data_IF_327506316011
#
_entry.id   IF_327506316011
#
_cell.length_a   1.000
_cell.length_b   1.000
_cell.length_c   1.000
_cell.angle_alpha   90.00
_cell.angle_beta   90.00
_cell.angle_gamma   90.00
#
_symmetry.space_group_name_H-M   'P 1'
#
loop_
_entity.id
_entity.type
_entity.pdbx_description
1 polymer ?
#
# COMPACT_ATOMS: atom_id res chain seq x y z
N UNK A 1 -15.70 -5.27 12.34
CA UNK A 1 -16.07 -5.90 11.57
C UNK A 1 -14.49 -5.94 10.72
N UNK A 2 -14.60 -6.57 9.62
CA UNK A 2 -13.00 -7.33 8.77
C UNK A 2 -13.49 -7.50 7.15
N UNK A 3 -12.29 -7.03 5.99
CA UNK A 3 -12.52 -6.86 4.59
C UNK A 3 -11.26 -7.22 4.50
N UNK A 4 -10.94 -8.20 3.39
CA UNK A 4 -9.91 -8.74 2.43
C UNK A 4 -10.03 -8.38 1.32
N UNK A 5 -8.92 -7.69 0.58
CA UNK A 5 -8.71 -7.38 -0.97
C UNK A 5 -7.76 -8.49 -0.95
N UNK A 6 -7.96 -9.06 -2.39
CA UNK A 6 -6.47 -9.59 -3.14
C UNK A 6 -5.35 -8.85 -3.33
N UNK A 7 -5.47 -7.42 -3.07
CA UNK A 7 -4.94 -6.50 -3.91
C UNK A 7 -3.98 -6.24 -2.91
N UNK A 8 -2.66 -6.59 -2.64
CA UNK A 8 -1.41 -6.51 -2.06
C UNK A 8 -0.30 -6.23 -2.82
N UNK A 9 0.73 -6.04 -1.97
CA UNK A 9 2.02 -5.89 -2.88
C UNK A 9 2.49 -6.31 -4.45
N UNK A 10 1.90 -8.13 -3.86
CA UNK A 10 2.29 -9.02 -5.64
C UNK A 10 1.33 -8.38 -6.68
N UNK A 11 -0.11 -8.14 -5.94
CA UNK A 11 -1.18 -7.46 -7.47
C UNK A 11 -0.24 -6.36 -7.71
N UNK A 12 0.27 -5.38 -7.02
CA UNK A 12 1.04 -3.81 -7.94
C UNK A 12 2.13 -4.28 -8.40
N UNK A 13 2.97 -5.59 -8.14
CA UNK A 13 4.04 -6.05 -8.86
C UNK A 13 3.62 -6.58 -10.46
N UNK A 14 2.16 -7.30 -10.59
CA UNK A 14 1.76 -7.67 -11.43
C UNK A 14 1.06 -6.81 -12.55
N UNK A 15 0.45 -5.18 -11.64
CA UNK A 15 0.31 -4.69 -12.61
C UNK A 15 1.58 -3.45 -13.39
N UNK A 16 2.40 -3.17 -12.63
CA UNK A 16 3.46 -2.90 -13.01
C UNK A 16 4.43 -3.40 -14.15
N UNK A 17 4.06 -4.65 -14.34
CA UNK A 17 4.15 -5.73 -15.51
C UNK A 17 3.50 -5.38 -16.72
N UNK A 18 2.33 -5.80 -16.40
CA UNK A 18 1.32 -5.26 -17.40
C UNK A 18 1.11 -3.76 -17.83
N UNK A 19 1.43 -2.75 -16.97
CA UNK A 19 1.55 -1.25 -17.89
C UNK A 19 3.02 -1.04 -18.45
N UNK A 20 4.33 -1.83 -18.38
CA UNK A 20 5.05 -1.67 -18.90
C UNK A 20 5.33 -2.24 -20.18
N UNK A 21 4.48 -3.84 -20.45
CA UNK A 21 4.37 -4.47 -21.08
C UNK A 21 3.23 -3.74 -22.13
N UNK A 22 2.27 -3.02 -21.56
CA UNK A 22 1.41 -2.09 -22.93
C UNK A 22 1.78 -0.71 -23.38
N UNK A 23 3.13 -0.06 -22.50
CA UNK A 23 3.41 1.06 -23.19
C UNK A 23 4.81 0.75 -23.91
N UNK A 24 5.24 -0.58 -23.81
CA UNK A 24 6.75 -0.74 -24.57
C UNK A 24 6.07 -2.56 -24.98
N UNK A 25 5.89 -2.87 -25.93
CA UNK A 25 5.68 -4.29 -26.67
C UNK A 25 6.60 -5.07 -27.15
N UNK A 26 6.56 -6.10 -26.60
CA UNK A 26 8.06 -7.10 -26.28
C UNK A 26 8.94 -6.93 -25.14
N UNK A 27 8.54 -6.23 -24.04
CA UNK A 27 9.33 -5.98 -23.15
C UNK A 27 9.31 -7.42 -22.22
N UNK A 28 10.61 -8.04 -21.98
CA UNK A 28 11.14 -9.00 -21.16
C UNK A 28 11.07 -8.64 -19.31
N UNK A 29 10.09 -8.17 -18.86
CA UNK A 29 10.20 -7.81 -17.39
C UNK A 29 9.83 -9.56 -16.65
N UNK A 30 10.59 -9.58 -15.26
CA UNK A 30 10.06 -10.79 -14.65
C UNK A 30 9.53 -10.12 -12.97
N UNK A 31 8.92 -11.05 -12.21
CA UNK A 31 8.66 -10.44 -10.96
C UNK A 31 9.55 -9.87 -10.09
N UNK A 32 10.57 -10.31 -9.77
CA UNK A 32 11.56 -9.93 -9.15
C UNK A 32 11.88 -8.05 -9.86
N UNK A 33 12.03 -8.31 -10.85
CA UNK A 33 12.45 -6.78 -11.54
C UNK A 33 11.47 -5.83 -10.98
N UNK A 34 10.40 -6.26 -11.31
CA UNK A 34 8.98 -5.22 -10.52
C UNK A 34 8.86 -5.29 -9.43
N UNK A 35 9.31 -6.10 -8.71
CA UNK A 35 9.34 -6.01 -7.16
C UNK A 35 10.61 -5.01 -6.70
N UNK A 36 11.68 -5.15 -7.33
CA UNK A 36 12.64 -4.09 -6.67
C UNK A 36 12.32 -2.79 -7.45
N UNK A 37 11.98 -2.84 -8.78
CA UNK A 37 11.44 -1.35 -8.87
C UNK A 37 10.18 -0.65 -8.23
N UNK A 38 9.05 -1.67 -7.57
CA UNK A 38 8.48 -1.06 -7.23
C UNK A 38 8.63 -0.66 -5.76
N UNK A 39 9.93 -1.64 -4.87
CA UNK A 39 10.47 -1.64 -3.50
C UNK A 39 11.10 0.24 -3.80
N UNK A 40 12.10 0.01 -5.06
CA UNK A 40 12.68 1.58 -5.16
C UNK A 40 11.98 2.71 -5.43
N UNK A 41 11.44 2.62 -6.38
CA UNK A 41 10.59 3.68 -7.23
C UNK A 41 9.30 3.94 -6.99
N UNK A 42 8.50 3.40 -5.87
CA UNK A 42 6.70 3.56 -5.99
C UNK A 42 6.64 4.90 -5.10
N UNK A 43 5.63 5.45 -5.99
CA UNK A 43 4.97 6.68 -5.54
C UNK A 43 3.34 6.45 -6.02
N UNK A 44 2.58 7.40 -6.04
CA UNK A 44 1.36 7.95 -6.32
C UNK A 44 1.24 9.75 -6.40
N UNK A 45 0.30 10.04 -7.52
CA UNK A 45 -0.10 11.37 -8.08
C UNK A 45 0.08 12.41 -7.26
N UNK A 46 0.09 11.90 -5.34
CA UNK A 46 0.55 12.42 -4.51
C UNK A 46 1.33 13.25 -4.29
N UNK A 47 2.37 12.74 -5.08
CA UNK A 47 4.29 12.53 -4.29
C UNK A 47 4.73 12.08 -5.47
N UNK A 48 4.38 12.89 -6.48
CA UNK A 48 5.71 12.34 -7.86
C UNK A 48 7.01 13.11 -8.28
N UNK A 49 8.13 12.27 -8.26
CA UNK A 49 8.87 12.09 -8.08
C UNK A 49 9.38 13.26 -8.92
N UNK A 50 11.08 14.41 -8.96
CA UNK A 50 11.30 15.38 -9.47
C UNK A 50 11.67 14.87 -11.09
N UNK A 51 12.36 13.78 -10.67
CA UNK A 51 13.22 12.90 -11.56
C UNK A 51 12.15 11.49 -12.53
N UNK A 52 12.76 11.79 -13.28
CA UNK A 52 11.83 10.26 -14.33
C UNK A 52 12.56 8.67 -14.28
N UNK A 53 11.77 8.23 -13.69
CA UNK A 53 11.88 6.47 -13.52
C UNK A 53 12.65 5.74 -14.59
N UNK A 54 13.78 6.08 -14.81
CA UNK A 54 14.81 4.96 -16.18
C UNK A 54 15.34 3.61 -15.15
N UNK A 55 14.92 2.74 -16.03
CA UNK A 55 15.16 1.29 -15.60
C UNK A 55 15.82 0.29 -17.06
N UNK A 56 16.58 -0.23 -16.69
CA UNK A 56 16.73 -0.96 -17.82
C UNK A 56 16.72 -2.17 -17.92
N UNK A 57 15.80 -2.41 -18.79
CA UNK A 57 15.32 -4.07 -19.34
C UNK A 57 15.75 -4.38 -20.72
N UNK A 58 14.80 -5.84 -21.27
CA UNK A 58 15.44 -5.94 -22.76
C UNK A 58 14.00 -6.08 -23.41
N UNK A 59 14.17 -5.25 -24.41
CA UNK A 59 12.83 -5.63 -25.99
C UNK A 59 13.14 -6.31 -26.66
N UNK A 60 12.72 -7.82 -26.81
CA UNK A 60 12.95 -8.29 -28.46
C UNK A 60 15.04 -8.61 -28.54
N UNK A 61 14.99 -9.10 -26.95
CA UNK A 61 16.52 -9.13 -26.51
C UNK A 61 17.65 -8.36 -26.63
N UNK A 62 17.32 -7.12 -27.10
CA UNK A 62 17.91 -5.75 -26.84
C UNK A 62 17.71 -4.98 -25.47
N UNK A 63 19.02 -5.14 -24.78
CA UNK A 63 19.29 -3.90 -23.17
C UNK A 63 18.40 -2.49 -23.79
N UNK A 64 17.97 -1.68 -23.36
CA UNK A 64 17.29 -0.41 -23.58
C UNK A 64 17.57 -0.05 -21.70
N UNK A 65 17.67 1.25 -21.93
CA UNK A 65 17.16 2.51 -20.62
C UNK A 65 16.07 2.74 -21.24
N UNK A 66 14.79 2.86 -20.17
CA UNK A 66 13.56 3.23 -20.45
C UNK A 66 13.04 3.80 -19.46
N UNK A 67 11.93 4.98 -19.56
CA UNK A 67 11.09 5.54 -18.70
C UNK A 67 9.92 4.91 -18.34
N UNK A 68 9.78 4.31 -17.31
CA UNK A 68 8.50 3.82 -16.31
C UNK A 68 7.67 5.01 -15.77
N UNK A 69 8.12 6.19 -15.15
CA UNK A 69 7.40 7.08 -14.14
C UNK A 69 5.66 6.45 -14.11
N UNK A 70 5.07 6.44 -15.01
CA UNK A 70 3.85 6.46 -15.78
C UNK A 70 3.20 5.26 -15.35
N UNK A 71 3.98 4.49 -15.44
CA UNK A 71 3.62 2.60 -15.12
C UNK A 71 3.96 2.12 -13.55
N UNK A 72 4.74 2.91 -13.34
CA UNK A 72 5.18 2.78 -11.50
C UNK A 72 3.88 3.81 -11.12
N UNK A 73 3.55 5.34 -11.18
CA UNK A 73 2.43 5.78 -10.88
C UNK A 73 1.17 5.11 -11.22
N UNK A 74 0.60 4.24 -11.93
CA UNK A 74 -0.74 3.39 -12.50
C UNK A 74 -0.75 1.89 -11.35
N UNK A 75 0.87 1.48 -11.34
CA UNK A 75 0.52 0.07 -10.58
C UNK A 75 0.13 0.44 -9.10
N UNK A 76 1.04 1.34 -8.46
CA UNK A 76 0.93 1.93 -7.25
C UNK A 76 -0.55 2.64 -7.03
N UNK A 77 -1.36 3.20 -8.02
CA UNK A 77 -2.63 3.97 -7.53
C UNK A 77 -3.72 2.65 -7.70
N UNK A 78 -3.24 1.58 -8.52
CA UNK A 78 -4.21 0.22 -8.79
C UNK A 78 -5.29 -0.27 -7.55
N UNK A 79 -4.40 0.04 -6.11
CA UNK A 79 -4.74 -0.43 -5.07
C UNK A 79 -5.69 0.42 -4.37
N UNK A 80 -6.09 1.67 -5.03
CA UNK A 80 -6.50 2.71 -4.07
C UNK A 80 -8.10 2.49 -3.86
N UNK A 81 -8.39 2.54 -5.13
CA UNK A 81 -9.79 2.18 -5.24
C UNK A 81 -10.65 1.23 -4.39
N UNK A 82 -9.78 -0.04 -4.54
CA UNK A 82 -10.04 -1.12 -3.53
C UNK A 82 -9.86 -0.99 -1.77
N UNK A 83 -9.30 -0.05 -1.60
CA UNK A 83 -9.15 0.65 -0.51
C UNK A 83 -10.11 1.09 -0.03
N UNK A 84 -10.21 2.59 -0.82
CA UNK A 84 -11.53 3.15 -0.30
C UNK A 84 -12.63 2.85 -0.40
N UNK A 85 -13.01 1.79 -1.28
CA UNK A 85 -14.30 1.20 -1.51
C UNK A 85 -14.38 0.24 0.32
N UNK A 86 -13.48 -0.57 0.60
CA UNK A 86 -13.67 -1.11 2.37
C UNK A 86 -13.87 -0.02 3.15
N UNK A 87 -13.09 1.01 2.78
CA UNK A 87 -13.13 2.28 4.13
C UNK A 87 -14.24 2.85 4.13
N UNK A 88 -15.14 2.64 3.04
CA UNK A 88 -16.62 3.45 3.02
C UNK A 88 -17.47 2.49 3.51
N UNK A 89 -17.29 1.31 3.19
CA UNK A 89 -18.32 0.25 3.84
C UNK A 89 -17.91 0.08 4.59
N UNK A 90 -16.80 -0.66 5.25
CA UNK A 90 -16.91 -0.18 7.18
C UNK A 90 -17.08 1.02 7.84
N UNK A 91 -16.98 2.26 7.54
CA UNK A 91 -17.74 3.17 7.98
C UNK A 91 -18.85 3.07 7.98
N UNK A 92 -19.41 2.84 6.94
CA UNK A 92 -20.92 2.96 6.85
C UNK A 92 -21.77 1.91 7.66
N UNK A 93 -20.80 0.58 7.81
CA UNK A 93 -21.60 -0.61 8.84
C UNK A 93 -21.12 0.11 10.16
N UNK A 94 -20.58 0.70 10.34
CA UNK A 94 -20.19 1.05 12.00
C UNK A 94 -21.56 1.98 12.71
N UNK A 95 -21.24 1.98 14.33
CA UNK A 95 -22.10 3.11 14.72
C UNK A 95 -21.93 4.73 14.50
N UNK A 96 -22.92 5.07 13.64
CA UNK A 96 -22.65 6.76 12.99
C UNK A 96 -22.11 7.73 14.61
N UNK A 97 -21.87 7.26 15.51
CA UNK A 97 -21.95 8.31 16.54
C UNK A 97 -19.90 8.29 16.48
N UNK A 98 -19.17 7.11 15.86
CA UNK A 98 -17.78 6.71 15.60
C UNK A 98 -17.53 7.39 14.26
N UNK A 99 -18.49 7.76 13.28
CA UNK A 99 -17.76 7.85 11.72
C UNK A 99 -16.45 8.98 11.72
N UNK A 100 -16.79 10.08 12.76
CA UNK A 100 -15.77 11.20 12.54
C UNK A 100 -14.95 10.59 13.29
N UNK A 101 -15.00 9.95 14.46
CA UNK A 101 -13.59 9.63 15.35
C UNK A 101 -12.53 8.39 14.11
N UNK A 102 -13.54 7.92 13.70
CA UNK A 102 -12.72 6.41 12.34
C UNK A 102 -12.26 7.41 10.98
N UNK A 103 -12.70 8.30 10.65
CA UNK A 103 -12.22 9.10 9.20
C UNK A 103 -11.11 9.96 10.02
N UNK A 104 -10.94 10.40 11.03
CA UNK A 104 -9.43 11.08 11.59
C UNK A 104 -8.62 10.47 11.81
N UNK A 105 -8.97 9.15 12.51
CA UNK A 105 -8.15 8.29 13.07
C UNK A 105 -7.39 7.06 12.47
N UNK A 106 -7.51 7.09 10.61
CA UNK A 106 -6.77 5.98 9.75
C UNK A 106 -5.59 5.88 10.01
N UNK A 107 -5.19 4.57 10.36
CA UNK A 107 -3.48 4.32 10.33
C UNK A 107 -3.35 3.23 9.06
N UNK A 108 -2.33 3.29 8.29
CA UNK A 108 -1.93 2.74 7.43
C UNK A 108 -0.68 1.73 7.40
N UNK A 109 -0.53 0.69 7.57
CA UNK A 109 0.64 0.12 7.99
C UNK A 109 0.70 -1.24 7.37
N UNK A 110 1.98 -1.70 7.25
CA UNK A 110 2.03 -2.63 6.32
C UNK A 110 3.33 -2.15 4.95
N UNK A 111 3.57 -3.34 4.30
CA UNK A 111 4.48 -3.30 3.47
C UNK A 111 3.71 -1.63 2.17
N UNK A 112 3.05 -1.88 1.78
CA UNK A 112 2.19 -1.66 0.68
C UNK A 112 2.39 0.43 1.01
N UNK A 113 2.28 0.49 2.51
CA UNK A 113 1.86 1.86 3.25
C UNK A 113 3.49 2.80 3.24
N UNK A 114 4.42 2.10 2.72
CA UNK A 114 5.55 2.68 1.84
C UNK A 114 5.58 3.56 0.70
N UNK A 115 4.48 3.09 0.05
CA UNK A 115 4.57 4.09 -1.33
C UNK A 115 4.15 5.13 -1.15
N UNK A 116 5.15 6.27 -1.81
CA UNK A 116 5.02 7.85 -1.31
C UNK A 116 3.49 7.55 -2.18
N UNK A 117 3.52 9.04 -0.78
CA UNK A 117 1.74 9.50 -1.52
C UNK A 117 0.41 8.94 -0.83
N UNK A 118 0.72 7.33 -1.05
CA UNK A 118 -0.54 6.90 -0.64
C UNK A 118 -1.43 6.90 0.35
N UNK A 119 -1.03 7.72 1.41
CA UNK A 119 -2.37 8.11 2.74
C UNK A 119 -3.01 9.41 2.39
N UNK A 120 -1.91 10.85 1.47
CA UNK A 120 -2.09 11.40 1.08
C UNK A 120 -3.53 11.43 -0.16
N UNK A 121 -3.37 10.29 -0.75
CA UNK A 121 -4.31 10.36 -2.15
C UNK A 121 -5.26 9.19 -1.85
N UNK A 122 -5.43 8.15 -0.93
CA UNK A 122 -6.41 7.86 0.26
C UNK A 122 -7.21 9.17 0.79
N UNK A 123 -6.55 9.93 1.23
CA UNK A 123 -7.66 10.95 1.97
C UNK A 123 -8.21 11.75 1.36
N UNK A 124 -7.58 12.17 -0.13
CA UNK A 124 -8.00 12.51 -1.13
C UNK A 124 -9.38 12.10 -2.10
N UNK A 125 -9.23 11.00 -2.09
CA UNK A 125 -10.12 10.01 -2.46
C UNK A 125 -11.54 9.96 -1.54
N UNK A 126 -11.43 9.78 -0.19
CA UNK A 126 -12.01 9.95 0.50
C UNK A 126 -12.76 11.21 1.18
N UNK A 127 -12.43 12.44 0.85
CA UNK A 127 -12.41 13.65 0.91
C UNK A 127 -14.26 14.16 0.56
N UNK A 128 -15.36 13.16 -0.04
CA UNK A 128 -16.43 12.82 -0.01
C UNK A 128 -17.12 12.77 1.45
N UNK A 129 -16.49 12.48 1.94
CA UNK A 129 -17.21 12.05 3.27
C UNK A 129 -17.06 12.52 4.56
N UNK A 130 -15.86 13.85 4.31
CA UNK A 130 -16.07 15.02 5.26
C UNK A 130 -14.66 14.98 5.74
N UNK A 131 -13.56 15.23 6.60
CA UNK A 131 -12.62 15.51 7.19
C UNK A 131 -12.01 14.21 7.25
N UNK A 132 -10.89 13.35 6.68
CA UNK A 132 -10.48 12.59 6.62
C UNK A 132 -9.01 12.27 6.51
N UNK A 133 -8.29 12.07 8.01
CA UNK A 133 -6.61 11.47 8.06
C UNK A 133 -6.20 10.35 7.84
N UNK A 134 -4.87 10.33 7.67
CA UNK A 134 -4.11 8.77 7.25
C UNK A 134 -2.84 8.90 8.21
N UNK A 135 -2.88 8.50 9.08
CA UNK A 135 -1.81 8.22 9.79
C UNK A 135 -0.84 7.11 8.92
N UNK A 136 0.03 7.41 8.53
CA UNK A 136 1.37 6.59 7.80
C UNK A 136 2.01 6.02 9.07
N UNK A 137 2.54 5.03 8.73
CA UNK A 137 3.47 4.67 10.55
C UNK A 137 4.90 4.29 9.98
N UNK A 138 5.77 5.12 10.81
CA UNK A 138 6.78 5.43 10.34
C UNK A 138 7.64 3.80 9.81
N UNK A 139 7.57 2.58 10.70
CA UNK A 139 8.23 1.30 9.99
C UNK A 139 7.12 0.42 9.49
N UNK A 140 7.24 0.57 8.65
CA UNK A 140 5.43 0.06 8.42
C UNK A 140 6.00 -1.87 8.81
N UNK A 141 7.18 -1.87 7.89
CA UNK A 141 7.07 -3.51 8.17
C UNK A 141 7.60 -4.25 9.26
N UNK A 142 8.15 -3.43 10.01
CA UNK A 142 8.46 -4.24 11.37
C UNK A 142 7.57 -3.75 12.34
N UNK A 143 6.93 -3.05 12.35
CA UNK A 143 5.54 -2.71 13.33
C UNK A 143 4.87 -3.53 13.96
N UNK A 144 4.54 -5.00 13.39
CA UNK A 144 4.06 -6.11 14.15
C UNK A 144 4.80 -6.53 14.88
N UNK A 145 6.02 -6.50 14.13
CA UNK A 145 6.97 -7.47 15.19
C UNK A 145 7.45 -6.30 16.20
N UNK A 146 7.79 -5.03 16.39
CA UNK A 146 7.82 -4.27 17.55
C UNK A 146 6.39 -4.36 18.55
N UNK A 147 5.21 -4.42 17.95
CA UNK A 147 4.24 -4.25 19.06
C UNK A 147 3.94 -5.50 19.52
N UNK A 148 4.43 -6.62 19.33
CA UNK A 148 5.23 -8.34 19.49
C UNK A 148 5.95 -7.90 20.72
N UNK A 149 7.03 -7.18 20.20
CA UNK A 149 7.88 -7.18 21.33
C UNK A 149 7.71 -6.21 22.80
N UNK A 150 6.82 -5.75 22.69
CA UNK A 150 6.89 -4.48 23.69
C UNK A 150 5.55 -5.00 23.81
N UNK A 151 4.87 -5.91 23.62
CA UNK A 151 3.75 -6.66 24.61
C UNK A 151 4.08 -7.79 25.53
N UNK A 152 5.07 -7.85 25.14
CA UNK A 152 6.30 -9.16 25.28
C UNK A 152 7.09 -8.67 26.81
N UNK A 153 7.04 -7.34 26.57
CA UNK A 153 8.10 -6.61 27.71
C UNK A 153 7.21 -5.78 28.60
N UNK A 154 6.31 -5.79 28.27
CA UNK A 154 5.02 -4.95 29.30
C UNK A 154 3.96 -5.23 30.12
N UNK A 155 3.47 -6.35 29.15
CA UNK A 155 2.59 -7.83 29.83
C UNK A 155 2.93 -8.35 31.14
N UNK A 156 2.19 -8.44 32.40
CA UNK A 156 2.82 -9.52 32.88
C UNK A 156 2.83 -10.69 33.16
N UNK A 157 4.13 -11.38 33.84
CA UNK A 157 3.86 -13.14 33.01
C UNK A 157 2.41 -13.59 34.19
N UNK A 158 1.69 -13.38 34.93
CA UNK A 158 0.65 -13.73 35.19
C UNK A 158 -0.89 -13.52 33.71
N UNK A 159 -0.20 -12.48 33.51
CA UNK A 159 -1.60 -11.95 32.57
C UNK A 159 -1.37 -13.30 31.12
N UNK A 160 -0.50 -13.63 30.84
CA UNK A 160 0.28 -14.12 29.65
C UNK A 160 -0.88 -15.27 29.07
N UNK A 161 -1.37 -15.78 30.47
CA UNK A 161 -2.76 -17.29 29.78
C UNK A 161 -3.73 -16.74 29.84
N UNK A 162 -3.80 -15.26 29.73
CA UNK A 162 -5.36 -14.31 29.00
C UNK A 162 -5.39 -13.77 27.98
N UNK A 163 -3.84 -13.96 27.55
CA UNK A 163 -3.84 -13.27 25.51
C UNK A 163 -4.46 -14.78 24.84
N UNK A 164 -5.31 -14.41 24.70
CA UNK A 164 -6.10 -15.70 23.87
C UNK A 164 -5.62 -15.37 22.58
N UNK A 165 -5.41 -15.96 21.60
CA UNK A 165 -4.84 -16.09 20.38
C UNK A 165 -6.39 -16.02 19.65
N UNK A 166 -6.70 -14.47 18.78
CA UNK A 166 -8.14 -14.73 18.21
C UNK A 166 -7.82 -16.22 17.26
N UNK A 167 -9.04 -16.70 17.61
CA UNK A 167 -9.19 -17.94 16.86
C UNK A 167 -9.73 -17.30 15.19
N UNK A 168 -9.05 -17.93 13.99
CA UNK A 168 -8.92 -17.88 12.93
C UNK A 168 -10.58 -17.68 12.27
#
# INVERSE_FOLDING_TARGET
DQMHTGHAGDFVDAQLIKEIQRKYNGAQITKDMARRWKEQYSFTSASVPDEPVVVDFSIEGKAMSLDITDCVQKACESIVDPIVENVKVLIAGSNPEYHDQFRRNMILAGGGSGIKGLGALIERRLSDMGDVTVHVVDDPVRLGAMGGLRLAMEVPEDMWSNLTLASR
#
